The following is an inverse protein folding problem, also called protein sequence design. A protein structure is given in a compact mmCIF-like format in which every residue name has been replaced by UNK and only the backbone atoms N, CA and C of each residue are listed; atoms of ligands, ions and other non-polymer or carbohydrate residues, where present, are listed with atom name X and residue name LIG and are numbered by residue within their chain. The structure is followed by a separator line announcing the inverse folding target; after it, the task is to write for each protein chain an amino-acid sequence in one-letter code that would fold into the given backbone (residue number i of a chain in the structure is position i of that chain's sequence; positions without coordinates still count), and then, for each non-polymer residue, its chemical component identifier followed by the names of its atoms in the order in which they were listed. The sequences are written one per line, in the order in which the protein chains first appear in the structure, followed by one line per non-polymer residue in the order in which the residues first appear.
data_IF_029526441183
#
_entry.id   IF_029526441183
#
_cell.length_a   1.000
_cell.length_b   1.000
_cell.length_c   1.000
_cell.angle_alpha   90.00
_cell.angle_beta   90.00
_cell.angle_gamma   90.00
#
_symmetry.space_group_name_H-M   'P 1'
#
loop_
_entity.id
_entity.type
_entity.pdbx_description
1 polymer ?
#
# COMPACT_ATOMS: atom_id res chain seq x y z
N UNK A 1 25.97 3.56 1.45
CA UNK A 1 25.93 2.58 0.28
C UNK A 1 24.79 3.07 -0.74
N UNK A 2 25.54 3.99 -2.12
CA UNK A 2 24.70 4.59 -2.83
C UNK A 2 24.11 3.73 -4.09
N UNK A 3 22.60 3.60 -3.49
CA UNK A 3 21.70 2.96 -4.17
C UNK A 3 21.52 3.95 -5.68
N UNK A 4 22.16 3.80 -6.72
CA UNK A 4 22.19 4.42 -7.57
C UNK A 4 21.33 4.13 -8.76
N UNK A 5 20.70 3.03 -8.83
CA UNK A 5 20.02 1.74 -9.79
C UNK A 5 18.69 2.14 -9.44
N UNK A 6 18.12 2.90 -8.71
CA UNK A 6 16.75 3.08 -8.59
C UNK A 6 16.80 4.88 -7.86
N UNK A 7 15.38 5.40 -8.03
CA UNK A 7 14.74 6.61 -7.26
C UNK A 7 14.07 6.25 -6.89
N UNK A 8 13.68 6.75 -5.31
CA UNK A 8 11.86 6.74 -4.95
C UNK A 8 11.01 7.89 -5.32
N UNK A 9 10.51 7.64 -6.40
CA UNK A 9 9.64 9.21 -6.68
C UNK A 9 8.49 9.19 -6.12
N UNK A 10 8.13 8.61 -5.06
CA UNK A 10 6.60 8.40 -4.08
C UNK A 10 6.94 7.97 -3.16
N UNK A 11 6.54 8.33 -1.38
CA UNK A 11 6.77 7.79 -0.55
C UNK A 11 5.19 7.87 0.01
N UNK A 12 4.15 8.04 0.14
CA UNK A 12 2.92 8.26 0.60
C UNK A 12 2.00 7.21 1.23
N UNK A 13 1.28 7.63 2.45
CA UNK A 13 0.02 6.47 2.38
C UNK A 13 -1.17 6.67 1.19
N UNK A 14 -1.71 5.16 1.57
CA UNK A 14 -2.55 5.30 0.67
C UNK A 14 -3.92 5.61 1.27
N UNK A 15 -4.58 6.50 1.53
CA UNK A 15 -5.87 7.33 1.81
C UNK A 15 -7.25 6.48 1.91
N UNK A 16 -7.49 5.44 3.01
CA UNK A 16 -8.39 5.22 2.70
C UNK A 16 -8.49 3.74 3.02
N UNK A 17 -7.58 3.18 2.85
CA UNK A 17 -6.69 1.85 2.89
C UNK A 17 -6.92 0.72 4.26
N UNK A 18 -7.08 1.35 5.34
CA UNK A 18 -7.02 1.32 6.90
C UNK A 18 -8.53 0.70 6.71
N UNK A 19 -8.81 -0.75 7.05
CA UNK A 19 -10.02 -0.85 7.89
C UNK A 19 -11.13 -0.32 8.50
N UNK A 20 -12.21 0.15 7.72
CA UNK A 20 -13.44 1.00 8.82
C UNK A 20 -13.29 0.45 10.11
N UNK A 21 -13.86 0.94 11.12
CA UNK A 21 -14.01 0.73 12.88
C UNK A 21 -14.57 1.77 13.29
N UNK A 22 -15.06 1.63 14.33
CA UNK A 22 -15.29 2.45 15.79
C UNK A 22 -13.51 3.05 16.10
N UNK A 23 -12.57 2.27 15.92
CA UNK A 23 -10.84 2.65 15.57
C UNK A 23 -10.38 1.90 14.61
N UNK A 24 -10.27 2.74 12.97
CA UNK A 24 -10.05 2.33 12.27
C UNK A 24 -8.41 1.92 11.98
N UNK A 25 -8.63 0.54 11.19
CA UNK A 25 -7.09 0.20 11.03
C UNK A 25 -5.68 0.70 10.76
N UNK A 26 -4.85 0.53 10.39
CA UNK A 26 -3.68 1.63 10.12
C UNK A 26 -3.59 1.35 9.13
N UNK A 27 -2.90 2.53 8.08
CA UNK A 27 -2.91 2.80 6.37
C UNK A 27 -1.43 1.83 5.98
N UNK A 28 -2.21 0.99 4.78
CA UNK A 28 -1.37 1.15 4.06
C UNK A 28 -0.27 1.87 3.48
N UNK A 29 0.76 1.82 2.81
CA UNK A 29 1.58 3.05 1.90
C UNK A 29 1.98 2.31 0.69
N UNK A 30 2.31 3.18 -0.24
CA UNK A 30 2.79 3.29 -1.26
C UNK A 30 4.69 3.57 -1.39
N UNK A 31 5.22 2.77 -2.06
CA UNK A 31 6.62 3.11 -2.75
C UNK A 31 6.79 3.39 -4.00
N UNK A 32 6.68 4.04 -4.97
CA UNK A 32 6.74 3.94 -6.16
C UNK A 32 8.75 4.23 -6.47
N UNK A 33 9.15 3.14 -7.31
CA UNK A 33 11.06 3.43 -7.46
C UNK A 33 10.67 3.38 -8.94
N UNK A 34 11.85 4.57 -9.77
CA UNK A 34 12.10 4.69 -10.93
C UNK A 34 13.49 3.55 -11.14
N UNK A 35 13.47 2.71 -12.03
CA UNK A 35 14.56 1.97 -12.32
C UNK A 35 15.50 2.57 -13.04
N UNK A 36 16.77 3.33 -12.41
CA UNK A 36 17.64 4.37 -13.57
C UNK A 36 18.78 3.22 -14.29
N UNK A 37 18.74 2.20 -14.44
CA UNK A 37 19.60 1.09 -14.93
C UNK A 37 19.27 -0.46 -15.38
N UNK A 38 20.02 -0.89 -16.30
CA UNK A 38 19.52 -2.69 -16.70
C UNK A 38 20.30 -3.79 -15.35
N UNK A 39 19.78 -4.45 -15.44
CA UNK A 39 20.51 -5.44 -14.66
C UNK A 39 19.73 -5.23 -12.84
N UNK A 40 18.76 -5.27 -12.75
CA UNK A 40 18.30 -4.83 -11.17
C UNK A 40 17.04 -5.97 -11.21
N UNK A 41 17.58 -6.71 -9.89
CA UNK A 41 16.36 -7.37 -10.24
C UNK A 41 15.42 -6.96 -8.67
N UNK A 42 14.47 -7.51 -8.88
CA UNK A 42 13.16 -7.00 -7.44
C UNK A 42 12.86 -8.04 -6.69
N UNK A 43 13.30 -8.61 -5.57
CA UNK A 43 12.98 -9.41 -4.83
C UNK A 43 12.19 -9.23 -4.00
N UNK A 44 10.95 -9.87 -3.81
CA UNK A 44 9.83 -9.32 -2.66
C UNK A 44 9.23 -10.46 -1.73
N UNK A 45 9.33 -10.76 -0.40
CA UNK A 45 8.35 -11.48 0.80
C UNK A 45 7.41 -11.53 1.09
N UNK A 46 6.53 -10.42 0.57
CA UNK A 46 5.13 -10.22 1.38
C UNK A 46 4.26 -11.13 1.93
N UNK A 47 3.16 -10.55 2.54
CA UNK A 47 2.12 -10.93 3.05
C UNK A 47 1.17 -10.01 2.83
N UNK A 48 -0.33 -10.83 3.21
CA UNK A 48 -1.33 -10.04 2.88
C UNK A 48 -1.70 -9.48 1.53
N UNK A 49 -1.90 -10.58 0.19
CA UNK A 49 -2.00 -10.25 -0.69
C UNK A 49 -3.27 -10.87 -0.93
N UNK A 50 -3.79 -12.05 -0.28
CA UNK A 50 -4.87 -12.57 -0.68
C UNK A 50 -5.90 -12.63 0.53
N UNK A 51 -5.20 -12.79 1.92
CA UNK A 51 -5.56 -12.77 2.96
C UNK A 51 -5.40 -11.64 3.84
N UNK A 52 -6.27 -10.89 4.03
CA UNK A 52 -6.02 -9.62 4.45
C UNK A 52 -6.29 -9.15 5.59
N UNK A 53 -5.91 -7.98 6.38
CA UNK A 53 -6.37 -8.23 7.94
C UNK A 53 -7.45 -8.03 8.21
N UNK A 54 -7.72 -8.84 8.70
CA UNK A 54 -9.70 -8.92 9.58
C UNK A 54 -9.76 -7.95 10.75
N UNK A 55 -10.82 -7.44 10.33
CA UNK A 55 -11.25 -6.64 11.06
C UNK A 55 -12.06 -6.94 12.23
N UNK A 56 -12.16 -6.45 13.32
CA UNK A 56 -12.34 -7.35 15.29
C UNK A 56 -14.05 -6.71 15.10
N UNK A 57 -15.10 -7.55 15.87
CA UNK A 57 -16.41 -6.46 16.15
C UNK A 57 -16.83 -5.66 15.47
N UNK A 58 -16.75 -6.01 14.03
CA UNK A 58 -17.96 -5.15 12.97
C UNK A 58 -16.72 -4.43 12.84
N UNK A 59 -15.66 -4.50 12.73
CA UNK A 59 -14.25 -3.71 11.89
C UNK A 59 -14.00 -4.22 10.43
N UNK A 60 -14.11 -3.43 9.63
CA UNK A 60 -14.15 -3.74 8.24
C UNK A 60 -12.56 -4.03 7.76
N UNK A 61 -12.09 -5.30 6.82
CA UNK A 61 -10.83 -5.21 6.73
C UNK A 61 -9.71 -4.29 6.08
N UNK A 62 -8.72 -4.21 6.07
CA UNK A 62 -7.61 -3.50 5.57
C UNK A 62 -7.51 -4.12 4.04
N UNK A 63 -7.20 -2.92 3.31
CA UNK A 63 -6.53 -2.79 1.94
C UNK A 63 -5.55 -3.84 1.88
N UNK A 64 -5.45 -5.03 0.83
CA UNK A 64 -4.71 -5.81 0.55
C UNK A 64 -2.93 -5.36 -0.07
N UNK A 65 -1.89 -5.70 0.34
CA UNK A 65 -0.80 -5.46 -0.24
C UNK A 65 -0.83 -6.22 -1.73
N UNK A 66 -0.08 -4.91 -2.49
CA UNK A 66 -0.25 -5.16 -4.05
C UNK A 66 1.59 -5.06 -4.49
N UNK A 67 1.95 -5.14 -5.42
CA UNK A 67 3.35 -5.24 -6.24
C UNK A 67 2.85 -5.20 -7.59
N UNK A 68 3.72 -4.36 -8.56
CA UNK A 68 3.20 -4.30 -9.99
C UNK A 68 4.04 -3.68 -10.27
N UNK A 69 4.62 -3.54 -11.60
CA UNK A 69 5.90 -2.77 -12.65
C UNK A 69 4.84 -2.07 -13.34
N UNK A 70 5.28 -1.18 -13.88
CA UNK A 70 4.78 -0.22 -14.91
C UNK A 70 6.72 -0.61 -15.74
N UNK A 71 5.86 -0.88 -17.03
CA UNK A 71 6.80 -0.81 -18.36
C UNK A 71 6.54 -0.06 -19.71
N UNK A 72 6.46 0.69 -19.66
CA UNK A 72 5.52 1.63 -20.90
C UNK A 72 4.29 1.67 -20.59
N UNK A 73 3.36 1.44 -21.13
CA UNK A 73 1.65 1.14 -21.09
C UNK A 73 1.62 -0.16 -20.67
N UNK A 74 2.22 -0.78 -20.18
CA UNK A 74 2.02 -2.40 -19.82
C UNK A 74 1.90 -2.40 -18.25
N UNK A 75 0.98 -2.98 -17.73
CA UNK A 75 0.69 -2.89 -16.20
C UNK A 75 1.23 -4.58 -15.36
N UNK A 76 2.17 -5.13 -15.18
CA UNK A 76 2.60 -5.92 -14.43
C UNK A 76 2.51 -6.77 -13.43
N UNK A 77 1.31 -7.39 -13.03
CA UNK A 77 0.94 -7.33 -11.29
C UNK A 77 1.99 -8.90 -11.04
N UNK A 78 2.71 -8.55 -9.89
CA UNK A 78 3.54 -9.25 -9.23
C UNK A 78 3.08 -10.19 -7.66
N UNK A 79 3.24 -11.56 -8.01
CA UNK A 79 2.95 -12.02 -6.65
C UNK A 79 3.55 -11.65 -5.59
N UNK A 80 3.07 -12.03 -4.07
CA UNK A 80 3.58 -11.61 -2.94
C UNK A 80 4.87 -11.93 -2.64
N UNK A 81 5.61 -12.98 -3.29
CA UNK A 81 6.58 -13.98 -3.39
C UNK A 81 7.30 -13.98 -4.88
N UNK A 82 8.03 -13.43 -5.05
CA UNK A 82 8.83 -13.44 -6.32
C UNK A 82 9.79 -12.72 -6.68
N UNK A 83 10.95 -13.45 -7.40
CA UNK A 83 11.89 -12.69 -8.29
C UNK A 83 11.97 -12.38 -9.53
N UNK A 84 11.83 -10.94 -9.38
CA UNK A 84 11.49 -10.07 -10.98
C UNK A 84 12.94 -9.19 -11.82
N UNK A 85 13.11 -9.63 -13.16
CA UNK A 85 13.88 -8.64 -13.45
C UNK A 85 13.54 -7.35 -13.98
N UNK A 86 14.33 -6.27 -13.06
CA UNK A 86 13.88 -4.55 -14.14
C UNK A 86 14.56 -4.19 -15.35
N UNK A 87 13.83 -3.33 -15.58
CA UNK A 87 14.53 -2.47 -17.10
C UNK A 87 14.28 -1.51 -16.13
N UNK A 88 15.13 -0.64 -17.09
CA UNK A 88 15.81 1.11 -17.20
C UNK A 88 14.51 1.58 -17.67
N UNK A 89 13.73 2.57 -16.52
CA UNK A 89 12.75 3.22 -16.97
C UNK A 89 11.39 2.67 -16.56
N UNK A 90 11.43 1.39 -16.11
CA UNK A 90 11.02 0.99 -15.14
C UNK A 90 10.33 1.33 -13.80
N UNK A 91 8.87 1.53 -13.67
CA UNK A 91 8.42 1.99 -12.58
C UNK A 91 8.24 0.70 -11.43
N UNK A 92 8.66 0.68 -10.49
CA UNK A 92 7.86 -0.41 -9.64
C UNK A 92 7.45 -0.08 -8.93
N UNK A 93 6.02 -0.36 -7.85
CA UNK A 93 5.17 -0.32 -7.28
C UNK A 93 4.93 -1.17 -6.53
N UNK A 94 5.21 -0.74 -5.33
CA UNK A 94 4.81 -1.29 -3.97
C UNK A 94 4.28 -0.80 -2.95
N UNK A 95 2.84 -1.62 -2.53
CA UNK A 95 1.89 -1.36 -1.77
C UNK A 95 2.04 -2.59 -0.83
N UNK A 96 2.22 -1.82 0.70
CA UNK A 96 2.15 -2.83 1.89
C UNK A 96 0.58 -2.57 2.32
N UNK A 97 0.50 -3.47 2.67
CA UNK A 97 -1.19 -3.90 3.35
C UNK A 97 -1.39 -3.48 4.65
N UNK A 98 -2.52 -2.82 4.48
CA UNK A 98 -3.27 -2.00 6.12
C UNK A 98 -3.49 -2.59 6.89
N UNK A 99 -4.10 -2.47 7.89
CA UNK A 99 -4.58 -3.17 8.82
C UNK A 99 -6.36 -3.27 8.80
N UNK A 100 -6.85 -4.21 9.63
CA UNK A 100 -8.39 -4.17 10.08
C UNK A 100 -8.46 -3.41 11.02
N UNK A 101 -10.11 -2.99 10.44
CA UNK A 101 -10.72 -2.07 11.86
C UNK A 101 -11.18 -2.26 13.00
N UNK A 102 -11.49 -1.80 14.30
CA UNK A 102 -11.90 -2.32 15.27
C UNK A 102 -13.03 -1.60 15.91
N UNK A 103 -14.08 -2.96 15.80
CA UNK A 103 -15.49 -2.21 16.51
C UNK A 103 -16.50 -1.35 15.17
N UNK A 104 -17.61 -0.88 15.37
CA UNK A 104 -18.40 -0.87 14.24
C UNK A 104 -18.57 0.66 13.72
N UNK A 105 -18.02 1.27 12.61
CA UNK A 105 -17.82 2.09 12.06
C UNK A 105 -18.55 3.13 12.46
N UNK A 106 -20.15 3.06 12.45
CA UNK A 106 -20.93 3.95 12.83
C UNK A 106 -20.56 4.68 14.42
N UNK A 107 -19.86 3.46 15.32
CA UNK A 107 -19.64 4.33 16.35
C UNK A 107 -18.41 5.31 16.63
N UNK A 108 -17.53 5.56 15.19
CA UNK A 108 -16.59 6.11 15.36
C UNK A 108 -16.52 7.60 15.99
N UNK A 109 -16.16 8.37 16.65
CA UNK A 109 -16.23 9.81 16.97
C UNK A 109 -16.13 10.35 15.81
N UNK A 110 -17.06 11.80 16.29
CA UNK A 110 -16.63 12.36 15.03
C UNK A 110 -15.29 13.38 15.44
N UNK A 111 -15.09 13.82 16.24
CA UNK A 111 -13.62 14.48 16.58
C UNK A 111 -12.16 13.22 15.83
N UNK A 112 -12.36 11.90 15.90
CA UNK A 112 -11.79 11.31 15.46
C UNK A 112 -11.62 10.98 13.50
N UNK A 113 -12.93 11.06 13.46
CA UNK A 113 -13.44 11.44 11.77
C UNK A 113 -13.16 12.96 11.24
N UNK A 114 -13.27 13.86 11.93
CA UNK A 114 -12.96 14.88 11.58
C UNK A 114 -11.25 14.95 11.53
N UNK A 115 -10.29 14.83 11.93
CA UNK A 115 -9.21 14.69 12.23
C UNK A 115 -8.50 13.67 11.20
N UNK A 116 -8.87 12.35 11.03
CA UNK A 116 -8.36 11.84 9.75
C UNK A 116 -8.90 12.46 8.27
N UNK A 117 -9.73 13.10 8.25
CA UNK A 117 -9.96 14.23 7.14
C UNK A 117 -9.23 14.92 7.06
N UNK A 118 -8.54 15.71 7.59
CA UNK A 118 -7.71 16.98 8.25
C UNK A 118 -6.54 16.60 8.14
N UNK A 119 -6.02 15.24 8.65
CA UNK A 119 -5.04 14.41 8.66
C UNK A 119 -4.24 14.05 6.75
N UNK A 120 -5.84 13.69 6.30
CA UNK A 120 -5.64 13.26 4.45
C UNK A 120 -5.63 11.56 4.88
N UNK A 121 -5.93 11.28 6.33
CA UNK A 121 -6.03 9.54 6.21
C UNK A 121 -6.79 8.96 5.68
N UNK A 122 -8.17 9.37 5.30
CA UNK A 122 -9.75 8.78 4.34
C UNK A 122 -9.40 9.72 3.07
N UNK A 123 -9.60 8.91 2.02
CA UNK A 123 -10.45 9.51 0.99
C UNK A 123 -11.08 10.78 0.87
N UNK A 124 -10.29 11.79 0.27
CA UNK A 124 -11.46 13.14 -0.23
C UNK A 124 -12.61 12.94 -1.24
N UNK A 125 -13.73 12.85 -0.95
CA UNK A 125 -15.17 12.72 -1.18
C UNK A 125 -15.19 13.49 -2.83
#
# INVERSE_FOLDING_TARGET
MDHVFFRCIDYSYIAGSGGKGRMRGGLGFRKVYEILEDNVTFATYGDRFTQQADGLFGGDQGAPGQNKVLRGDEVIALPSKTSFPLKRGDKLIVQVAAGGGYGDAADRPNARAVRDQEDGLVAAE
#
